data_IF_044287403867
#
_entry.id   IF_044287403867
#
_cell.length_a   1.000
_cell.length_b   1.000
_cell.length_c   1.000
_cell.angle_alpha   90.00
_cell.angle_beta   90.00
_cell.angle_gamma   90.00
#
_symmetry.space_group_name_H-M   'P 1'
#
loop_
_entity.id
_entity.type
_entity.pdbx_description
1 polymer ?
#
# COMPACT_ATOMS: atom_id res chain seq x y z
N UNK A 1 -15.70 -4.18 16.71
CA UNK A 1 -15.76 -2.61 18.21
C UNK A 1 -15.95 -3.53 19.24
N UNK A 2 -14.81 -3.41 19.76
CA UNK A 2 -14.91 -3.71 21.75
C UNK A 2 -15.34 -2.41 22.44
N UNK A 3 -16.02 -1.71 21.80
CA UNK A 3 -17.10 -0.73 22.76
C UNK A 3 -18.17 -0.36 22.11
N UNK A 4 -19.36 0.20 22.76
CA UNK A 4 -20.48 0.44 22.22
C UNK A 4 -20.49 2.05 23.00
N UNK A 5 -21.51 2.81 22.36
CA UNK A 5 -21.53 3.70 22.45
C UNK A 5 -23.16 3.86 23.34
N UNK A 6 -23.58 3.81 24.24
CA UNK A 6 -24.51 3.96 25.53
C UNK A 6 -24.50 5.61 25.86
N UNK A 7 -25.69 6.03 26.18
CA UNK A 7 -25.72 7.45 26.48
C UNK A 7 -25.06 8.63 26.42
N UNK A 8 -24.12 8.75 25.12
CA UNK A 8 -23.51 9.29 24.38
C UNK A 8 -22.26 9.59 25.00
N UNK A 9 -21.90 8.25 26.01
CA UNK A 9 -20.39 7.85 25.99
C UNK A 9 -20.21 6.71 25.71
N UNK A 10 -18.90 6.25 25.89
CA UNK A 10 -18.16 4.81 25.07
C UNK A 10 -18.31 4.02 26.29
N UNK A 11 -18.49 2.93 26.11
CA UNK A 11 -18.36 1.99 26.97
C UNK A 11 -17.84 0.76 26.63
N UNK A 12 -16.63 0.21 26.99
CA UNK A 12 -16.56 -1.24 27.01
C UNK A 12 -17.04 -2.49 27.34
N UNK A 13 -16.80 -3.56 26.26
CA UNK A 13 -18.21 -4.48 26.13
C UNK A 13 -17.71 -5.44 27.28
N UNK A 14 -16.24 -5.09 27.50
CA UNK A 14 -15.79 -6.46 28.48
C UNK A 14 -15.44 -6.16 29.60
N UNK A 15 -14.67 -6.68 30.34
CA UNK A 15 -14.12 -6.56 32.01
C UNK A 15 -13.09 -6.23 31.59
N UNK A 16 -12.05 -5.21 32.26
CA UNK A 16 -10.66 -4.42 32.23
C UNK A 16 -10.14 -5.96 31.80
N UNK A 17 -9.69 -6.81 32.86
CA UNK A 17 -8.72 -7.91 32.18
C UNK A 17 -9.07 -8.50 30.84
N UNK A 18 -10.67 -8.77 30.31
CA UNK A 18 -10.80 -9.31 29.15
C UNK A 18 -10.20 -8.52 28.24
N UNK A 19 -10.38 -6.78 27.82
CA UNK A 19 -9.98 -6.17 27.27
C UNK A 19 -8.16 -5.70 27.30
N UNK A 20 -7.99 -5.72 28.57
CA UNK A 20 -6.66 -6.13 28.17
C UNK A 20 -5.83 -7.29 27.10
N UNK A 21 -6.51 -8.58 27.78
CA UNK A 21 -6.05 -9.93 26.70
C UNK A 21 -6.73 -9.07 25.49
N UNK A 22 -7.56 -8.77 25.25
CA UNK A 22 -7.72 -8.47 23.50
C UNK A 22 -6.72 -7.54 23.40
N UNK A 23 -6.54 -6.21 24.05
CA UNK A 23 -5.41 -5.46 23.35
C UNK A 23 -4.04 -5.95 23.12
N UNK A 24 -3.81 -6.85 23.88
CA UNK A 24 -2.64 -7.87 24.01
C UNK A 24 -2.19 -8.40 22.84
N UNK A 25 -3.32 -9.19 22.37
CA UNK A 25 -3.66 -10.22 21.32
C UNK A 25 -3.26 -9.32 19.59
N UNK A 26 -3.88 -7.93 19.85
CA UNK A 26 -4.25 -7.41 18.83
C UNK A 26 -2.82 -6.46 18.65
N UNK A 27 -2.37 -6.04 19.90
CA UNK A 27 -0.83 -5.70 19.44
C UNK A 27 -0.07 -6.36 19.51
N UNK A 28 0.06 -7.89 19.51
CA UNK A 28 0.88 -9.45 19.00
C UNK A 28 0.60 -9.34 16.88
N UNK A 29 -0.82 -9.12 17.11
CA UNK A 29 -0.91 -9.09 15.59
C UNK A 29 -0.44 -7.67 14.32
N UNK A 30 -0.64 -6.59 15.57
CA UNK A 30 0.05 -5.90 14.38
C UNK A 30 1.67 -5.79 14.69
N UNK A 31 2.58 -6.43 15.89
CA UNK A 31 3.75 -6.66 15.60
C UNK A 31 4.25 -7.46 14.09
N UNK A 32 3.22 -8.74 14.64
CA UNK A 32 3.99 -9.58 13.66
C UNK A 32 3.67 -8.65 12.01
N UNK A 33 2.26 -8.18 11.72
CA UNK A 33 2.49 -7.46 10.39
C UNK A 33 3.67 -6.26 10.37
N UNK A 34 4.25 -5.81 11.42
CA UNK A 34 5.39 -4.83 11.19
C UNK A 34 6.72 -5.41 11.00
N UNK A 35 7.21 -6.98 11.79
CA UNK A 35 7.64 -7.55 11.57
C UNK A 35 8.05 -7.86 10.12
N UNK A 36 6.85 -8.61 9.70
CA UNK A 36 6.91 -9.17 7.94
C UNK A 36 7.29 -8.26 7.21
N UNK A 37 6.57 -6.90 7.20
CA UNK A 37 6.58 -5.70 6.47
C UNK A 37 8.24 -5.16 6.23
N UNK A 38 8.53 -4.81 7.41
CA UNK A 38 10.08 -5.05 7.85
C UNK A 38 10.91 -6.00 6.81
N UNK A 39 10.78 -6.82 7.63
CA UNK A 39 11.68 -7.85 7.08
C UNK A 39 11.58 -8.45 4.91
N UNK A 40 10.02 -7.83 4.80
CA UNK A 40 9.78 -7.70 3.12
C UNK A 40 10.69 -6.33 2.44
N UNK A 41 11.00 -5.83 3.39
CA UNK A 41 11.90 -4.61 2.42
C UNK A 41 13.24 -5.19 2.23
N UNK A 42 13.80 -6.20 2.37
CA UNK A 42 15.06 -6.57 2.54
C UNK A 42 14.83 -7.61 0.87
N UNK A 43 13.62 -8.36 0.91
CA UNK A 43 13.52 -8.76 -0.43
C UNK A 43 13.62 -8.10 -1.88
N UNK A 44 14.30 -8.38 -2.56
CA UNK A 44 14.63 -7.82 -4.09
C UNK A 44 13.66 -7.87 -5.42
N UNK A 45 12.53 -9.70 -4.21
CA UNK A 45 11.79 -9.78 -4.97
C UNK A 45 10.35 -9.31 -5.03
N UNK A 46 10.43 -8.50 -4.00
CA UNK A 46 8.88 -7.87 -3.40
C UNK A 46 8.86 -6.01 -4.66
N UNK A 47 7.67 -6.46 -5.05
CA UNK A 47 7.49 -5.04 -5.28
C UNK A 47 6.58 -4.40 -4.42
N UNK A 48 6.47 -3.61 -4.05
CA UNK A 48 5.31 -2.16 -2.89
C UNK A 48 5.26 -1.41 -4.58
N UNK A 49 3.54 -1.38 -4.20
CA UNK A 49 2.93 -0.77 -4.89
C UNK A 49 2.53 0.36 -4.05
N UNK A 50 2.48 1.43 -5.00
CA UNK A 50 1.99 2.74 -4.20
C UNK A 50 0.96 3.35 -5.05
N UNK A 51 -0.45 3.34 -4.76
CA UNK A 51 -1.47 4.09 -5.57
C UNK A 51 -2.09 5.21 -4.47
N UNK A 52 -2.96 6.56 -5.06
CA UNK A 52 -3.80 7.89 -4.79
C UNK A 52 -4.60 7.87 -5.68
N UNK A 53 -5.61 7.50 -5.43
CA UNK A 53 -7.20 8.43 -6.36
C UNK A 53 -7.19 10.39 -6.30
N UNK A 54 -6.50 10.33 -5.28
CA UNK A 54 -6.24 11.89 -5.01
C UNK A 54 -5.26 13.03 -5.52
N UNK A 55 -4.28 12.84 -4.33
CA UNK A 55 -3.27 13.83 -4.05
C UNK A 55 -1.85 13.52 -5.36
N UNK A 56 -1.19 14.19 -5.75
CA UNK A 56 0.37 13.55 -6.03
C UNK A 56 1.23 13.44 -5.24
N UNK A 57 1.54 12.12 -4.67
CA UNK A 57 2.76 11.72 -3.79
C UNK A 57 4.14 11.80 -4.27
N UNK A 58 4.39 12.42 -5.12
CA UNK A 58 5.68 12.29 -5.56
C UNK A 58 6.85 12.29 -5.13
N UNK A 59 7.15 13.60 -3.86
CA UNK A 59 8.32 13.82 -3.10
C UNK A 59 7.62 12.57 -1.74
N UNK A 60 6.80 12.03 -0.64
CA UNK A 60 6.62 10.97 -0.30
C UNK A 60 7.13 9.73 -0.90
N UNK A 61 6.71 9.49 -2.39
CA UNK A 61 7.28 7.98 -2.89
C UNK A 61 8.74 8.65 -2.74
N UNK A 62 9.17 9.58 -3.87
CA UNK A 62 10.59 9.41 -4.03
C UNK A 62 11.34 9.44 -1.96
N UNK A 63 10.94 9.89 -0.78
CA UNK A 63 11.42 9.74 -0.18
C UNK A 63 10.95 8.30 0.40
N UNK A 64 10.53 7.50 0.19
CA UNK A 64 10.24 5.89 0.65
C UNK A 64 11.15 5.63 0.15
N UNK A 65 11.32 5.90 -1.37
CA UNK A 65 12.05 5.07 -2.24
C UNK A 65 13.95 5.15 -1.60
N UNK A 66 14.15 6.47 -1.05
CA UNK A 66 15.66 6.25 -0.38
C UNK A 66 15.41 5.61 1.30
N UNK A 67 14.36 5.71 1.46
CA UNK A 67 14.28 4.96 3.02
C UNK A 67 14.10 3.45 2.86
N UNK A 68 13.64 2.81 1.86
CA UNK A 68 13.67 1.44 1.62
C UNK A 68 15.05 0.92 0.92
N UNK A 69 15.37 1.94 0.45
CA UNK A 69 17.25 1.51 0.19
C UNK A 69 17.81 1.29 1.59
N UNK A 70 17.78 1.35 2.92
CA UNK A 70 18.46 1.41 3.88
C UNK A 70 18.26 0.16 4.08
N UNK A 71 17.15 -0.29 4.28
CA UNK A 71 16.60 -1.80 4.60
C UNK A 71 16.74 -2.69 3.53
N UNK A 72 17.02 -2.53 2.17
CA UNK A 72 17.38 -3.57 1.08
C UNK A 72 16.99 -3.13 -0.38
N UNK A 73 16.61 -4.29 -1.35
CA UNK A 73 16.55 -4.03 -2.66
C UNK A 73 15.26 -4.18 -2.48
N UNK A 74 14.54 -4.15 -2.28
CA UNK A 74 12.67 -4.20 -2.63
C UNK A 74 12.88 -2.80 -3.49
N UNK A 75 11.35 -3.40 -4.26
CA UNK A 75 11.16 -2.34 -5.53
C UNK A 75 10.05 -1.64 -5.29
N UNK A 76 9.95 -0.07 -5.58
CA UNK A 76 8.20 0.59 -5.58
C UNK A 76 8.06 0.72 -6.88
N UNK A 77 6.60 1.03 -7.16
CA UNK A 77 5.97 0.66 -8.22
C UNK A 77 5.09 1.75 -7.84
N UNK A 78 5.55 3.00 -8.47
CA UNK A 78 4.36 4.28 -7.95
C UNK A 78 3.23 4.34 -9.48
N UNK A 79 2.04 3.85 -9.05
CA UNK A 79 1.31 3.80 -10.18
C UNK A 79 0.29 5.17 -10.10
N UNK A 80 0.06 5.80 -11.60
CA UNK A 80 -0.63 7.41 -11.10
C UNK A 80 -1.40 7.01 -12.68
N UNK A 81 -3.06 7.32 -12.39
CA UNK A 81 -3.72 7.76 -13.21
C UNK A 81 -3.77 8.75 -14.00
N UNK A 82 -4.48 9.31 -14.70
CA UNK A 82 -4.00 10.25 -16.03
C UNK A 82 -2.41 11.15 -15.95
N UNK A 83 -1.48 10.29 -16.36
CA UNK A 83 -0.37 10.78 -16.87
C UNK A 83 -0.52 10.83 -18.59
N UNK A 84 -0.57 12.38 -18.91
CA UNK A 84 -0.85 13.17 -19.96
C UNK A 84 -0.43 12.16 -21.74
N UNK A 85 0.96 11.71 -20.81
CA UNK A 85 1.96 11.10 -21.87
C UNK A 85 2.46 9.51 -21.73
N UNK A 86 1.38 9.22 -21.19
CA UNK A 86 2.29 7.62 -20.91
C UNK A 86 1.00 6.93 -20.88
N UNK A 87 1.10 5.49 -22.16
CA UNK A 87 0.35 4.68 -22.33
C UNK A 87 0.05 3.57 -21.32
N UNK A 88 -1.32 3.27 -21.21
CA UNK A 88 -1.77 2.18 -19.66
C UNK A 88 -1.02 1.11 -20.01
N UNK A 89 -0.33 0.60 -18.55
CA UNK A 89 0.75 -0.07 -18.79
C UNK A 89 1.90 0.22 -18.55
N UNK A 90 2.54 0.80 -19.39
CA UNK A 90 3.40 1.51 -19.63
C UNK A 90 4.09 1.80 -17.64
N UNK A 91 5.76 1.40 -17.90
CA UNK A 91 6.34 1.23 -16.69
C UNK A 91 7.84 1.92 -16.97
N UNK A 92 7.91 2.98 -16.45
CA UNK A 92 9.28 3.79 -16.34
C UNK A 92 10.06 3.76 -15.47
N UNK A 93 11.41 3.11 -15.47
CA UNK A 93 11.96 3.05 -14.24
C UNK A 93 12.43 4.89 -14.03
N UNK A 94 12.59 4.76 -12.73
CA UNK A 94 13.12 6.38 -11.94
C UNK A 94 14.90 6.09 -11.90
N UNK A 95 14.92 5.45 -10.83
CA UNK A 95 15.99 4.37 -10.56
C UNK A 95 15.80 3.29 -10.14
N UNK A 96 17.09 2.67 -9.52
CA UNK A 96 17.05 1.44 -9.66
C UNK A 96 15.61 0.93 -8.26
N UNK A 97 15.17 1.20 -7.25
CA UNK A 97 14.47 0.83 -6.69
C UNK A 97 12.95 1.51 -6.65
N UNK A 98 12.56 1.99 -8.03
CA UNK A 98 11.70 3.55 -8.18
C UNK A 98 11.16 2.96 -9.41
N UNK A 99 9.83 3.19 -9.40
CA UNK A 99 9.48 2.47 -10.97
C UNK A 99 7.88 3.44 -10.94
N UNK A 100 7.36 4.40 -12.07
CA UNK A 100 6.12 4.52 -12.42
C UNK A 100 5.68 3.56 -13.18
N UNK A 101 4.41 3.84 -12.51
CA UNK A 101 3.19 3.17 -13.71
C UNK A 101 2.03 3.95 -14.13
N UNK A 102 1.66 3.63 -15.24
CA UNK A 102 0.55 4.60 -15.55
C UNK A 102 -0.60 3.63 -15.64
N UNK A 103 -1.73 3.96 -15.34
CA UNK A 103 -3.40 3.34 -15.33
C UNK A 103 -4.32 4.27 -16.06
N UNK A 104 -5.19 4.01 -16.33
CA UNK A 104 -6.66 4.61 -16.90
C UNK A 104 -7.10 5.37 -16.31
N UNK A 105 -7.58 4.45 -15.11
CA UNK A 105 -8.40 5.29 -13.98
C UNK A 105 -7.96 4.04 -12.65
N UNK A 106 -8.16 4.41 -11.38
CA UNK A 106 -8.89 3.82 -10.07
C UNK A 106 -10.11 3.53 -10.32
N UNK A 107 -10.36 2.74 -9.44
CA UNK A 107 -12.02 2.54 -9.06
C UNK A 107 -12.59 3.73 -7.91
N UNK A 108 -13.19 4.24 -8.03
CA UNK A 108 -14.03 5.20 -6.79
C UNK A 108 -14.15 4.44 -5.96
N UNK A 109 -14.10 4.94 -4.62
CA UNK A 109 -14.47 4.33 -3.43
C UNK A 109 -15.58 3.96 -3.12
N UNK A 110 -16.80 4.69 -3.46
CA UNK A 110 -18.05 3.74 -3.51
C UNK A 110 -18.12 3.09 -4.47
N UNK A 111 -17.48 2.62 -5.72
CA UNK A 111 -17.70 1.35 -6.55
C UNK A 111 -16.30 0.54 -6.75
N UNK A 112 -15.04 -0.01 -5.50
CA UNK A 112 -14.65 -0.27 -5.45
C UNK A 112 -14.63 -1.85 -6.45
N UNK A 113 -15.54 -2.25 -7.17
CA UNK A 113 -15.83 -3.53 -8.18
C UNK A 113 -15.50 -2.79 -9.37
N UNK A 114 -15.41 -1.31 -9.66
CA UNK A 114 -15.25 -0.85 -11.30
C UNK A 114 -13.87 -0.64 -11.45
N UNK A 115 -12.60 -1.16 -11.12
CA UNK A 115 -11.69 -1.18 -10.71
C UNK A 115 -10.94 -1.67 -12.58
N UNK A 116 -10.34 -0.92 -12.98
CA UNK A 116 -9.56 -1.03 -14.17
C UNK A 116 -8.75 -2.42 -14.46
N UNK A 117 -9.84 -3.37 -15.01
CA UNK A 117 -8.97 -4.66 -14.87
C UNK A 117 -7.79 -4.70 -15.50
N UNK A 118 -8.28 -4.62 -17.08
CA UNK A 118 -7.50 -4.53 -17.96
C UNK A 118 -5.58 -3.48 -17.78
N UNK A 119 -5.84 -2.38 -17.05
CA UNK A 119 -5.03 -1.69 -17.31
C UNK A 119 -4.16 -2.23 -15.92
N UNK A 120 -4.65 -2.73 -14.66
CA UNK A 120 -3.98 -3.41 -13.49
C UNK A 120 -3.34 -4.82 -13.99
N UNK A 121 -3.78 -5.60 -15.09
CA UNK A 121 -3.05 -6.30 -15.90
C UNK A 121 -1.90 -6.33 -16.89
N UNK A 122 -2.49 -5.36 -17.56
CA UNK A 122 -1.13 -4.76 -18.41
C UNK A 122 0.22 -4.21 -17.10
N UNK A 123 -0.33 -3.64 -15.75
CA UNK A 123 0.75 -2.91 -14.91
C UNK A 123 1.44 -4.71 -14.53
N UNK A 124 0.76 -5.22 -13.99
CA UNK A 124 1.49 -6.92 -13.53
C UNK A 124 2.19 -7.17 -14.67
N UNK A 125 1.95 -7.35 -15.96
CA UNK A 125 2.49 -8.60 -16.83
C UNK A 125 3.98 -7.35 -17.56
N UNK A 126 3.89 -6.34 -17.21
CA UNK A 126 4.93 -5.10 -17.41
C UNK A 126 6.20 -5.35 -16.46
N UNK A 127 5.57 -5.18 -15.67
CA UNK A 127 6.16 -5.30 -14.15
C UNK A 127 7.18 -6.31 -13.61
N UNK A 128 6.45 -7.52 -13.86
CA UNK A 128 7.71 -8.68 -13.95
C UNK A 128 8.71 -8.90 -14.87
N UNK A 129 8.36 -8.44 -15.96
CA UNK A 129 9.68 -8.37 -17.46
C UNK A 129 10.51 -7.38 -16.99
N UNK A 130 10.39 -5.97 -16.33
CA UNK A 130 11.14 -5.22 -15.95
C UNK A 130 11.94 -4.82 -14.84
N UNK A 131 11.31 -5.36 -13.98
CA UNK A 131 11.61 -5.77 -12.72
C UNK A 131 12.16 -7.03 -11.73
#
# INVERSE_FOLDING_TARGET
>A
MYSDNKDDGWVWRYTEQENDLIYSREMDKIHYLINKFKNSLADENKIFVVKSNGNNLDDIVFALAKEFKKHGNSKILYVKSNVESSAVGEIKKVNDNLFIGAIDKFADYSRANEYSREGWQAIIDNAVKVM
#
